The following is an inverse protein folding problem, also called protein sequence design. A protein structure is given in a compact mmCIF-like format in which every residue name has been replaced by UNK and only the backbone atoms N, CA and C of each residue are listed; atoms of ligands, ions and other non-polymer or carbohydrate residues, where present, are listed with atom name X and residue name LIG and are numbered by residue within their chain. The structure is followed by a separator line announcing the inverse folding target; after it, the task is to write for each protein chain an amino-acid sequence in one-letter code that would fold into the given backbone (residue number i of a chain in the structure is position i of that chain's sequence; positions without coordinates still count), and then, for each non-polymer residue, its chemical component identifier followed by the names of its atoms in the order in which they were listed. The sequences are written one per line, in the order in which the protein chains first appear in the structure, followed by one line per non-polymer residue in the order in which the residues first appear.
data_IF_898879875224
#
_entry.id   IF_898879875224
#
_cell.length_a   1.000
_cell.length_b   1.000
_cell.length_c   1.000
_cell.angle_alpha   90.00
_cell.angle_beta   90.00
_cell.angle_gamma   90.00
#
_symmetry.space_group_name_H-M   'P 1'
#
loop_
_entity.id
_entity.type
_entity.pdbx_description
1 polymer ?
#
# COMPACT_ATOMS: atom_id res chain seq x y z
N UNK A 1 -33.35 3.97 -1.12
CA UNK A 1 -32.68 4.66 -1.34
C UNK A 1 -32.65 6.19 -1.33
N UNK A 2 -32.32 7.15 -0.45
CA UNK A 2 -32.25 8.52 -0.65
C UNK A 2 -32.37 8.92 -2.42
N UNK A 3 -32.39 10.03 -2.43
CA UNK A 3 -32.41 11.13 -3.76
C UNK A 3 -30.78 10.85 -4.33
N UNK A 4 -30.13 11.18 -2.81
CA UNK A 4 -28.40 11.34 -2.73
C UNK A 4 -28.25 10.59 -3.28
N UNK A 5 -27.95 9.16 -2.81
CA UNK A 5 -27.72 7.72 -3.17
C UNK A 5 -27.89 7.19 -5.04
N UNK A 6 -29.02 7.75 -5.32
CA UNK A 6 -29.67 7.75 -6.53
C UNK A 6 -29.11 8.66 -7.27
N UNK A 7 -28.61 10.10 -7.17
CA UNK A 7 -27.84 10.68 -8.04
C UNK A 7 -26.10 9.78 -8.30
N UNK A 8 -25.57 9.87 -6.87
CA UNK A 8 -24.45 9.65 -6.80
C UNK A 8 -24.50 8.01 -7.72
N UNK A 9 -25.58 7.26 -7.66
CA UNK A 9 -25.50 5.53 -8.59
C UNK A 9 -25.59 6.27 -9.87
N UNK A 10 -26.71 6.78 -10.41
CA UNK A 10 -26.68 7.76 -11.51
C UNK A 10 -25.21 7.89 -11.88
N UNK A 11 -24.76 8.72 -11.31
CA UNK A 11 -23.14 9.78 -11.66
C UNK A 11 -21.89 8.52 -12.00
N UNK A 12 -22.39 7.77 -11.04
CA UNK A 12 -20.96 6.17 -11.22
C UNK A 12 -21.07 5.67 -12.78
N UNK A 13 -22.72 5.55 -13.22
CA UNK A 13 -22.91 4.80 -14.16
C UNK A 13 -22.51 4.95 -15.71
N UNK A 14 -23.12 6.72 -15.12
CA UNK A 14 -23.50 7.37 -16.60
C UNK A 14 -22.26 8.11 -17.02
N UNK A 15 -21.62 8.96 -15.89
CA UNK A 15 -20.39 9.53 -16.23
C UNK A 15 -18.87 9.29 -15.71
N UNK A 16 -19.26 8.72 -14.49
CA UNK A 16 -17.71 8.34 -14.04
C UNK A 16 -16.76 6.83 -14.78
N UNK A 17 -17.69 5.93 -14.45
CA UNK A 17 -16.89 4.11 -15.41
C UNK A 17 -16.73 4.85 -16.93
N UNK A 18 -18.05 4.98 -17.51
CA UNK A 18 -17.51 5.37 -18.80
C UNK A 18 -16.57 5.84 -19.54
N UNK A 19 -16.44 7.32 -18.49
CA UNK A 19 -15.18 8.07 -18.80
C UNK A 19 -13.89 7.17 -18.43
N UNK A 20 -13.87 6.23 -17.20
CA UNK A 20 -12.74 5.55 -17.12
C UNK A 20 -12.16 4.36 -17.81
N UNK A 21 -13.35 3.62 -18.29
CA UNK A 21 -13.00 2.97 -19.71
C UNK A 21 -12.45 3.84 -20.53
N UNK A 22 -13.12 4.83 -21.55
CA UNK A 22 -13.12 5.49 -22.36
C UNK A 22 -11.42 6.09 -22.60
N UNK A 23 -11.35 6.25 -21.81
CA UNK A 23 -9.76 6.67 -21.70
C UNK A 23 -8.52 6.00 -21.05
N UNK A 24 -9.27 5.07 -21.14
CA UNK A 24 -8.40 3.41 -21.13
C UNK A 24 -7.58 3.43 -19.78
N UNK A 25 -8.09 3.57 -18.30
CA UNK A 25 -7.42 3.97 -17.14
C UNK A 25 -7.14 2.89 -16.47
N UNK A 26 -7.45 1.41 -17.05
CA UNK A 26 -7.27 0.53 -16.72
C UNK A 26 -6.21 -0.33 -17.60
N UNK A 27 -5.16 0.31 -18.65
CA UNK A 27 -4.52 -0.14 -19.36
C UNK A 27 -3.29 0.56 -19.49
N UNK A 28 -2.15 0.71 -19.85
CA UNK A 28 -0.93 1.69 -19.93
C UNK A 28 -0.77 2.14 -20.84
N UNK A 29 -0.43 2.85 -20.76
CA UNK A 29 -0.47 4.24 -21.93
C UNK A 29 0.64 3.42 -23.29
N UNK A 30 -0.14 3.87 -24.28
CA UNK A 30 -0.39 2.98 -25.70
C UNK A 30 -0.01 1.32 -25.51
N UNK A 31 -0.81 1.00 -24.40
CA UNK A 31 -1.20 -0.50 -24.75
C UNK A 31 -2.00 -0.66 -26.05
N UNK A 32 -2.41 -2.14 -26.36
CA UNK A 32 -3.24 -2.17 -27.54
C UNK A 32 -4.45 -3.44 -27.30
N UNK A 33 -4.44 -3.48 -25.72
CA UNK A 33 -5.05 -3.82 -25.40
C UNK A 33 -6.94 -3.54 -25.45
N UNK A 34 -7.92 -4.35 -25.47
CA UNK A 34 -9.26 -3.89 -25.42
C UNK A 34 -10.04 -4.03 -24.10
N UNK A 35 -10.65 -3.01 -24.30
CA UNK A 35 -11.30 -3.08 -23.09
C UNK A 35 -13.42 -2.82 -23.71
N UNK A 36 -13.49 -4.03 -23.07
CA UNK A 36 -15.05 -4.77 -23.85
C UNK A 36 -15.78 -4.01 -22.36
N UNK A 37 -16.96 -3.16 -22.19
CA UNK A 37 -17.20 -2.42 -21.40
C UNK A 37 -19.04 -2.68 -21.89
N UNK A 38 -20.16 -3.36 -21.27
CA UNK A 38 -21.17 -4.29 -21.08
C UNK A 38 -21.81 -3.51 -20.19
N UNK A 39 -21.70 -3.42 -19.02
CA UNK A 39 -22.96 -2.90 -18.32
C UNK A 39 -22.19 -2.98 -16.50
N UNK A 40 -22.89 -1.95 -16.02
CA UNK A 40 -22.00 -1.84 -14.55
C UNK A 40 -22.97 -2.13 -13.66
N UNK A 41 -22.93 -2.55 -12.59
CA UNK A 41 -23.88 -2.76 -11.40
C UNK A 41 -23.18 -1.94 -10.35
N UNK A 42 -23.95 -0.76 -9.77
CA UNK A 42 -23.42 0.00 -8.87
C UNK A 42 -23.92 -0.61 -7.27
N UNK A 43 -23.37 -0.69 -6.33
CA UNK A 43 -24.09 -0.89 -4.94
C UNK A 43 -23.10 0.10 -3.86
N UNK A 44 -24.21 0.28 -3.25
CA UNK A 44 -23.89 1.08 -2.07
C UNK A 44 -23.27 0.39 -0.81
N UNK A 45 -21.38 0.69 -0.59
CA UNK A 45 -21.39 -0.16 0.56
C UNK A 45 -20.88 0.42 1.92
N UNK A 46 -22.43 -0.53 3.01
CA UNK A 46 -22.23 0.22 4.13
C UNK A 46 -21.37 -0.53 5.10
N UNK A 47 -20.30 0.25 5.00
CA UNK A 47 -18.83 0.57 5.52
C UNK A 47 -19.08 0.81 7.46
N UNK A 48 -19.43 0.33 8.50
CA UNK A 48 -19.89 0.24 10.11
C UNK A 48 -18.78 1.65 10.30
N UNK A 49 -17.39 1.71 9.93
CA UNK A 49 -16.18 2.57 10.59
C UNK A 49 -16.24 3.63 9.47
N UNK A 50 -16.97 3.67 8.50
CA UNK A 50 -16.80 4.96 7.43
C UNK A 50 -17.21 6.06 8.01
N UNK A 51 -16.25 7.27 8.40
CA UNK A 51 -16.73 8.31 8.85
C UNK A 51 -18.19 9.17 7.96
N UNK A 52 -18.61 10.26 8.09
CA UNK A 52 -20.01 10.68 7.67
C UNK A 52 -19.50 11.48 6.43
N UNK A 53 -18.58 11.52 6.02
CA UNK A 53 -17.94 12.39 5.02
C UNK A 53 -17.44 11.94 3.82
N UNK A 54 -17.99 10.59 3.69
CA UNK A 54 -17.61 9.52 2.61
C UNK A 54 -18.13 8.33 1.95
N UNK A 55 -19.25 8.19 0.97
CA UNK A 55 -19.30 7.42 0.49
C UNK A 55 -18.74 6.34 -0.18
N UNK A 56 -19.12 5.02 -0.30
CA UNK A 56 -18.07 4.17 -1.33
C UNK A 56 -19.39 3.03 -1.62
N UNK A 57 -19.14 3.01 -2.94
CA UNK A 57 -19.92 1.88 -3.72
C UNK A 57 -18.60 0.75 -4.27
N UNK A 58 -19.24 0.08 -4.71
CA UNK A 58 -18.66 -1.43 -5.21
C UNK A 58 -19.11 -1.20 -6.79
N UNK A 59 -18.20 -1.67 -7.84
CA UNK A 59 -18.61 -1.69 -9.70
C UNK A 59 -17.81 -2.86 -10.16
N UNK A 60 -18.81 -3.91 -10.39
CA UNK A 60 -18.42 -5.00 -11.22
C UNK A 60 -18.02 -4.61 -12.60
N UNK A 61 -17.11 -4.83 -13.01
CA UNK A 61 -16.05 -4.57 -14.32
C UNK A 61 -15.50 -6.05 -15.01
N UNK A 62 -15.40 -6.58 -16.22
CA UNK A 62 -15.46 -7.87 -16.65
C UNK A 62 -14.00 -7.03 -17.50
N UNK A 63 -13.11 -6.88 -16.95
CA UNK A 63 -11.47 -6.64 -17.71
C UNK A 63 -10.42 -7.95 -18.45
N UNK A 64 -9.98 -7.84 -19.59
CA UNK A 64 -8.36 -9.01 -19.82
C UNK A 64 -7.67 -8.02 -19.36
N UNK A 65 -6.60 -8.26 -18.84
CA UNK A 65 -5.23 -7.76 -18.72
C UNK A 65 -3.99 -8.79 -19.04
N UNK A 66 -3.17 -7.68 -19.46
CA UNK A 66 -1.28 -9.06 -19.65
C UNK A 66 -0.64 -8.42 -18.23
N UNK A 67 0.36 -8.95 -17.85
CA UNK A 67 0.75 -9.24 -16.69
C UNK A 67 1.96 -7.73 -17.02
N UNK A 68 1.21 -7.12 -14.72
CA UNK A 68 1.82 -6.03 -14.82
C UNK A 68 3.26 -5.90 -13.81
N UNK A 69 3.68 -5.07 -13.81
CA UNK A 69 5.01 -5.36 -13.40
C UNK A 69 5.49 -4.46 -11.81
N UNK A 70 4.51 -3.56 -11.14
CA UNK A 70 4.50 -3.64 -9.76
C UNK A 70 2.95 -3.63 -9.08
N UNK A 71 2.84 -4.42 -8.25
CA UNK A 71 1.44 -5.29 -7.49
C UNK A 71 1.84 -4.61 -6.29
N UNK A 72 2.11 -3.81 -5.90
CA UNK A 72 2.38 -3.83 -4.06
C UNK A 72 1.45 -3.07 -3.50
N UNK A 73 0.07 -2.78 -4.26
CA UNK A 73 -0.77 -1.23 -3.55
C UNK A 73 -2.07 -1.81 -5.02
N UNK A 74 -2.91 -1.61 -4.47
CA UNK A 74 -4.56 -1.61 -5.31
C UNK A 74 -4.21 -0.46 -6.47
N UNK A 75 -4.41 -0.94 -7.68
CA UNK A 75 -4.68 -0.32 -8.82
C UNK A 75 -5.00 1.02 -8.69
N UNK A 76 -5.25 2.31 -9.10
CA UNK A 76 -5.97 3.31 -8.97
C UNK A 76 -6.42 3.79 -10.29
N UNK A 77 -7.45 3.75 -10.65
CA UNK A 77 -7.80 4.20 -11.87
C UNK A 77 -8.26 5.89 -11.91
N UNK A 78 -8.93 5.95 -10.83
CA UNK A 78 -9.00 6.91 -11.14
C UNK A 78 -8.54 8.00 -9.34
N UNK A 79 -8.20 9.42 -9.82
CA UNK A 79 -8.29 9.98 -8.43
C UNK A 79 -8.01 11.40 -9.00
N UNK A 80 -9.40 12.28 -8.26
CA UNK A 80 -9.69 13.85 -8.78
C UNK A 80 -10.01 13.90 -7.49
N UNK A 81 -10.06 15.91 -7.52
CA UNK A 81 -10.07 16.58 -6.42
C UNK A 81 -11.24 17.58 -7.15
N UNK A 82 -12.00 17.41 -7.96
CA UNK A 82 -13.03 18.35 -7.92
C UNK A 82 -13.46 18.43 -9.60
N UNK A 83 -13.22 18.14 -10.40
CA UNK A 83 -13.61 17.82 -12.10
C UNK A 83 -14.69 17.34 -11.89
N UNK A 84 -15.55 16.72 -11.05
CA UNK A 84 -17.06 15.38 -11.03
C UNK A 84 -17.36 16.51 -9.93
N UNK A 85 -17.03 17.91 -9.73
CA UNK A 85 -17.97 18.70 -8.60
C UNK A 85 -17.74 17.85 -7.50
N UNK A 86 -16.94 16.81 -6.81
CA UNK A 86 -16.71 16.20 -5.89
C UNK A 86 -15.47 15.49 -5.65
N UNK A 87 -14.27 15.32 -5.11
CA UNK A 87 -13.66 14.47 -4.62
C UNK A 87 -14.09 13.26 -4.78
N UNK A 88 -12.91 12.21 -5.80
CA UNK A 88 -13.59 10.92 -6.25
C UNK A 88 -12.36 9.93 -6.66
N UNK A 89 -11.81 8.93 -5.81
CA UNK A 89 -11.37 8.05 -6.07
C UNK A 89 -12.06 6.68 -5.92
N UNK A 90 -10.60 5.66 -7.14
CA UNK A 90 -11.66 4.52 -7.86
C UNK A 90 -10.26 3.51 -7.57
N UNK A 91 -10.43 2.47 -6.81
CA UNK A 91 -9.33 1.62 -6.81
C UNK A 91 -9.49 0.08 -7.23
N UNK A 92 -8.82 -0.89 -7.16
CA UNK A 92 -9.24 -1.97 -7.50
C UNK A 92 -9.33 -2.79 -6.55
N UNK A 93 -10.85 -3.34 -6.64
CA UNK A 93 -11.28 -4.15 -5.40
C UNK A 93 -10.73 -5.48 -5.22
N UNK A 94 -9.57 -5.55 -4.31
CA UNK A 94 -8.79 -6.91 -3.63
C UNK A 94 -9.71 -7.88 -3.27
N UNK A 95 -10.86 -7.49 -2.50
CA UNK A 95 -11.49 -8.70 -2.18
C UNK A 95 -11.98 -9.64 -3.41
N UNK A 96 -12.57 -8.83 -4.46
CA UNK A 96 -12.79 -9.52 -5.67
C UNK A 96 -11.68 -10.43 -5.86
N UNK A 97 -10.26 -10.39 -6.30
CA UNK A 97 -9.33 -10.78 -6.73
C UNK A 97 -8.64 -11.79 -5.43
N UNK A 98 -9.85 -12.35 -4.86
CA UNK A 98 -9.17 -13.08 -3.91
C UNK A 98 -7.97 -12.58 -2.63
N UNK A 99 -8.02 -11.13 -1.99
CA UNK A 99 -7.49 -11.08 -1.01
C UNK A 99 -8.05 -10.82 0.18
N UNK A 100 -7.43 -11.14 1.25
CA UNK A 100 -7.94 -11.24 2.40
C UNK A 100 -7.15 -10.42 3.48
N UNK A 101 -8.18 -9.65 4.72
CA UNK A 101 -7.29 -9.07 5.56
C UNK A 101 -7.21 -10.06 6.59
N UNK A 102 -5.81 -9.48 7.31
CA UNK A 102 -5.33 -10.79 8.14
C UNK A 102 -6.10 -10.42 9.46
N UNK A 103 -6.55 -12.32 9.74
CA UNK A 103 -7.76 -11.91 11.03
C UNK A 103 -7.04 -11.83 12.61
N UNK A 104 -6.07 -11.67 12.62
CA UNK A 104 -5.28 -11.72 13.60
C UNK A 104 -4.77 -11.02 14.14
N UNK A 105 -4.31 -10.15 15.54
CA UNK A 105 -3.99 -9.05 15.36
C UNK A 105 -2.48 -8.80 15.33
N UNK A 106 -1.95 -10.33 15.27
CA UNK A 106 -0.10 -10.27 15.18
C UNK A 106 0.15 -11.10 13.93
N UNK A 107 1.40 -10.80 12.92
CA UNK A 107 1.64 -11.44 11.97
C UNK A 107 2.41 -12.87 12.71
N UNK A 108 2.00 -13.63 11.72
CA UNK A 108 2.89 -15.23 11.91
C UNK A 108 4.26 -14.57 10.78
N UNK A 109 5.27 -15.76 11.21
CA UNK A 109 6.69 -15.07 10.47
C UNK A 109 6.53 -15.19 9.13
N UNK A 110 5.53 -15.85 8.19
CA UNK A 110 6.02 -15.84 7.15
C UNK A 110 5.26 -14.47 6.44
N UNK A 111 3.67 -13.91 7.26
CA UNK A 111 3.13 -12.79 6.66
C UNK A 111 4.26 -11.61 6.80
N UNK A 112 4.82 -11.79 7.96
CA UNK A 112 5.75 -10.68 8.53
C UNK A 112 6.96 -10.80 7.57
N UNK A 113 7.38 -11.69 6.90
CA UNK A 113 8.25 -11.61 6.22
C UNK A 113 7.85 -11.21 4.94
N UNK A 114 6.60 -11.58 4.39
CA UNK A 114 5.75 -10.82 2.85
C UNK A 114 5.98 -9.15 3.18
N UNK A 115 5.55 -9.15 4.11
CA UNK A 115 5.27 -7.46 4.03
C UNK A 115 6.72 -6.50 4.33
N UNK A 116 7.72 -7.02 4.81
CA UNK A 116 9.12 -6.82 5.11
C UNK A 116 9.68 -6.82 3.67
N UNK A 117 9.34 -7.57 2.57
CA UNK A 117 9.99 -7.91 0.94
C UNK A 117 9.21 -7.11 0.06
N UNK A 118 7.90 -6.42 0.46
CA UNK A 118 7.22 -5.51 0.01
C UNK A 118 7.03 -4.19 0.06
N UNK A 119 7.38 -3.99 1.72
CA UNK A 119 8.26 -2.46 1.68
C UNK A 119 9.16 -2.18 1.29
N UNK A 120 10.29 -2.89 1.26
CA UNK A 120 11.67 -2.91 1.18
C UNK A 120 11.69 -2.86 -0.59
N UNK A 121 10.77 -3.48 -1.15
CA UNK A 121 10.74 -2.91 -2.75
C UNK A 121 10.23 -1.53 -2.61
N UNK A 122 9.16 -0.81 -2.36
CA UNK A 122 8.70 0.22 -2.58
C UNK A 122 9.98 1.17 -1.84
N UNK A 123 10.53 1.16 -0.86
CA UNK A 123 11.65 1.96 0.00
C UNK A 123 12.73 2.07 -1.39
N UNK A 124 13.13 0.78 -2.20
CA UNK A 124 14.02 1.03 -2.90
C UNK A 124 13.68 1.94 -4.01
N UNK A 125 12.29 1.43 -4.98
CA UNK A 125 11.99 2.45 -6.01
C UNK A 125 11.57 3.64 -5.65
N UNK A 126 11.59 4.14 -3.86
CA UNK A 126 11.42 5.79 -3.48
C UNK A 126 12.86 6.55 -3.74
N UNK A 127 13.86 5.60 -3.92
CA UNK A 127 15.07 6.18 -3.97
C UNK A 127 15.34 6.53 -4.95
N UNK A 128 15.23 5.17 -6.06
CA UNK A 128 15.28 5.29 -7.74
C UNK A 128 15.04 6.09 -7.65
N UNK A 129 13.76 7.17 -7.58
CA UNK A 129 12.65 7.58 -8.50
C UNK A 129 13.23 9.20 -8.05
N UNK A 130 13.76 9.09 -6.87
CA UNK A 130 14.21 10.36 -6.71
C UNK A 130 15.60 10.49 -7.52
N UNK A 131 16.49 9.29 -7.68
CA UNK A 131 18.23 9.26 -7.92
C UNK A 131 17.56 9.29 -9.78
N UNK A 132 16.61 8.89 -10.39
CA UNK A 132 16.75 8.53 -11.87
C UNK A 132 15.53 9.37 -12.52
N UNK A 133 14.63 10.15 -11.07
CA UNK A 133 13.39 10.88 -12.04
C UNK A 133 12.97 11.74 -11.02
N UNK A 134 14.24 12.84 -10.89
CA UNK A 134 14.07 13.73 -9.73
C UNK A 134 12.84 14.79 -9.91
N UNK A 135 13.08 15.07 -10.95
CA UNK A 135 11.32 16.19 -11.32
C UNK A 135 10.54 15.50 -10.83
N UNK A 136 9.73 14.27 -11.09
CA UNK A 136 8.63 13.94 -10.43
C UNK A 136 8.82 13.35 -9.06
N UNK A 137 9.87 13.12 -8.65
CA UNK A 137 9.79 12.95 -7.52
C UNK A 137 9.20 14.75 -6.42
N UNK A 138 10.21 15.43 -7.05
CA UNK A 138 9.81 16.98 -6.81
C UNK A 138 8.54 17.37 -6.76
N UNK A 139 8.19 17.01 -7.42
CA UNK A 139 5.97 17.50 -7.63
C UNK A 139 5.96 16.99 -6.39
N UNK A 140 5.80 15.12 -6.15
CA UNK A 140 5.40 14.23 -5.50
C UNK A 140 5.92 14.91 -3.94
N UNK A 141 7.17 15.17 -3.62
CA UNK A 141 7.43 15.75 -2.67
C UNK A 141 6.95 16.90 -2.05
N UNK A 142 6.47 17.68 -2.87
CA UNK A 142 6.02 18.93 -2.54
C UNK A 142 4.50 18.61 -1.87
N UNK A 143 3.99 18.00 -2.73
CA UNK A 143 2.34 17.79 -1.95
C UNK A 143 2.60 16.67 -0.50
N UNK A 144 3.83 16.11 -0.34
CA UNK A 144 3.82 15.42 0.78
C UNK A 144 4.40 16.19 2.34
N UNK A 145 4.89 17.49 1.64
CA UNK A 145 5.39 18.54 2.68
C UNK A 145 4.13 19.33 3.45
N UNK A 146 3.21 19.16 2.12
CA UNK A 146 1.67 19.90 2.46
C UNK A 146 1.32 19.57 3.49
N UNK A 147 0.89 18.12 3.36
CA UNK A 147 0.42 17.23 4.32
C UNK A 147 1.28 16.93 5.61
N UNK A 148 2.11 17.09 6.00
CA UNK A 148 2.68 16.44 6.97
C UNK A 148 3.64 17.65 7.94
N UNK A 149 2.50 18.32 8.18
CA UNK A 149 2.59 19.60 9.03
C UNK A 149 2.61 19.47 10.87
N UNK A 150 2.34 17.77 11.18
CA UNK A 150 2.05 17.74 12.21
C UNK A 150 3.49 16.69 12.65
N UNK A 151 3.83 17.03 14.12
CA UNK A 151 5.02 16.69 15.02
C UNK A 151 4.57 14.42 14.67
N UNK A 152 5.58 14.10 14.46
CA UNK A 152 5.75 12.52 14.79
C UNK A 152 5.96 12.27 15.91
N UNK A 153 4.83 11.92 16.35
CA UNK A 153 5.30 10.75 17.95
C UNK A 153 5.99 9.41 17.32
N UNK A 154 7.14 9.34 17.08
CA UNK A 154 7.86 8.13 17.12
C UNK A 154 7.62 7.26 17.97
N UNK A 155 7.10 5.49 18.07
CA UNK A 155 6.59 4.96 18.74
C UNK A 155 8.07 4.63 19.96
N UNK A 156 8.21 4.97 21.15
CA UNK A 156 10.03 4.37 21.90
C UNK A 156 9.83 3.03 21.70
N UNK A 157 10.62 3.08 21.40
CA UNK A 157 11.08 0.85 21.62
C UNK A 157 11.00 1.11 23.28
N UNK A 158 10.99 -0.05 23.37
CA UNK A 158 11.42 -0.64 24.85
C UNK A 158 12.22 -1.77 24.84
N UNK A 159 13.00 -2.02 23.60
CA UNK A 159 13.18 -3.58 23.54
C UNK A 159 14.81 -2.82 22.80
N UNK A 160 15.95 -2.52 23.66
CA UNK A 160 17.52 -1.87 23.20
C UNK A 160 17.93 -3.12 22.24
N UNK A 161 17.62 -4.42 22.36
CA UNK A 161 18.23 -5.00 20.88
C UNK A 161 17.78 -4.78 19.30
N UNK A 162 16.58 -4.45 19.29
CA UNK A 162 16.25 -3.82 18.30
C UNK A 162 16.09 -2.02 17.95
N UNK A 163 16.55 -1.40 18.90
CA UNK A 163 17.34 0.06 18.64
C UNK A 163 18.66 0.05 18.40
N UNK A 164 19.09 -0.84 18.39
CA UNK A 164 20.83 -1.85 17.69
C UNK A 164 20.66 -2.15 16.37
N UNK A 165 19.95 -3.25 16.20
CA UNK A 165 19.48 -3.16 14.84
C UNK A 165 18.96 -2.47 13.87
N UNK A 166 18.12 -1.34 14.38
CA UNK A 166 17.63 -0.11 13.35
C UNK A 166 18.72 0.74 13.14
N UNK A 167 19.50 0.95 14.33
CA UNK A 167 20.80 1.39 13.90
C UNK A 167 21.75 1.47 13.19
N UNK A 168 21.86 0.01 13.43
CA UNK A 168 22.91 -0.87 12.45
C UNK A 168 21.94 -0.88 10.63
N UNK A 169 21.17 -0.83 10.86
CA UNK A 169 20.53 -0.31 9.61
C UNK A 169 20.40 0.98 8.98
N UNK A 170 20.20 2.02 9.94
CA UNK A 170 20.32 3.38 9.75
C UNK A 170 21.77 3.94 8.71
N UNK A 171 22.70 3.10 9.59
CA UNK A 171 24.09 3.41 8.83
C UNK A 171 24.49 2.76 7.76
N UNK A 172 23.46 1.65 7.65
CA UNK A 172 23.66 0.49 5.91
C UNK A 172 22.75 1.71 5.13
N UNK A 173 21.62 2.32 5.46
CA UNK A 173 20.67 2.50 4.40
C UNK A 173 21.24 4.04 4.91
N UNK A 174 21.56 4.53 4.31
CA UNK A 174 21.79 6.40 4.91
C UNK A 174 21.14 7.16 4.02
N UNK A 175 19.99 6.48 2.95
CA UNK A 175 18.85 7.17 2.09
C UNK A 175 17.61 7.17 2.58
N UNK A 176 17.07 8.49 2.98
CA UNK A 176 15.64 8.79 2.91
C UNK A 176 15.18 8.51 1.38
N UNK A 177 13.80 7.59 2.21
CA UNK A 177 12.87 7.35 0.41
C UNK A 177 11.41 7.47 1.25
N UNK A 178 10.34 7.58 0.12
CA UNK A 178 9.32 7.26 0.55
C UNK A 178 8.61 6.27 1.26
N UNK A 179 8.50 6.67 2.48
CA UNK A 179 7.82 5.52 3.79
C UNK A 179 5.64 5.78 3.60
N UNK A 180 5.82 4.39 4.16
CA UNK A 180 3.97 4.49 3.98
C UNK A 180 3.24 5.63 5.27
N UNK A 181 4.72 5.76 6.37
CA UNK A 181 4.26 6.10 7.50
C UNK A 181 3.43 5.77 8.55
N UNK A 182 2.79 5.00 8.39
CA UNK A 182 1.67 4.08 9.35
C UNK A 182 1.78 2.83 9.00
N UNK A 183 2.47 2.03 8.31
CA UNK A 183 2.76 0.70 8.27
C UNK A 183 2.51 -0.72 9.02
N UNK A 184 1.15 -1.42 9.37
CA UNK A 184 1.08 -1.94 9.95
C UNK A 184 -0.14 -2.78 9.69
N UNK A 185 -0.26 -3.81 10.60
CA UNK A 185 -1.60 -4.72 9.94
C UNK A 185 -2.42 -4.49 9.56
N UNK A 186 -3.47 -3.52 10.09
CA UNK A 186 -4.66 -3.02 9.63
C UNK A 186 -4.33 -2.51 8.23
N UNK A 187 -3.07 -2.22 7.54
CA UNK A 187 -3.08 -1.73 5.92
C UNK A 187 -2.94 -2.98 5.27
N UNK A 188 -2.54 -4.13 5.69
CA UNK A 188 -2.33 -5.29 4.73
C UNK A 188 -3.12 -5.96 4.74
N UNK A 189 -3.28 -6.52 3.15
CA UNK A 189 -4.58 -7.54 2.54
C UNK A 189 -3.51 -8.51 2.14
N UNK A 190 -4.04 -10.11 2.06
CA UNK A 190 -2.96 -10.87 1.37
C UNK A 190 -3.64 -11.81 0.72
N UNK A 191 -3.34 -12.44 -0.30
CA UNK A 191 -3.44 -13.27 -0.88
C UNK A 191 -3.17 -14.74 -0.46
N UNK A 192 -3.73 -16.11 -0.49
CA UNK A 192 -3.35 -17.06 -0.08
C UNK A 192 -3.37 -18.32 -1.13
N UNK A 193 -2.21 -19.04 -1.00
CA UNK A 193 -2.52 -20.57 -1.81
C UNK A 193 -2.77 -21.52 -0.45
N UNK A 194 -3.79 -22.22 -0.14
CA UNK A 194 -4.66 -23.27 1.07
C UNK A 194 -4.23 -22.07 1.91
N UNK A 195 -3.59 -22.35 2.55
CA UNK A 195 -3.30 -21.50 4.11
C UNK A 195 -1.89 -20.70 4.40
N UNK A 196 -1.26 -20.75 3.26
CA UNK A 196 0.17 -19.74 3.00
C UNK A 196 0.08 -18.22 2.20
N UNK A 197 0.52 -17.07 2.94
CA UNK A 197 0.24 -16.13 2.38
C UNK A 197 1.62 -16.44 1.18
N UNK A 198 0.74 -16.10 -0.37
CA UNK A 198 1.42 -15.75 -1.46
C UNK A 198 2.02 -14.19 -2.16
N UNK A 199 1.18 -13.40 -1.74
CA UNK A 199 1.71 -12.19 -1.94
C UNK A 199 0.56 -11.20 -0.92
N UNK A 200 1.21 -9.98 -0.98
CA UNK A 200 0.52 -8.81 -0.07
C UNK A 200 0.27 -7.81 -0.87
N UNK A 201 -0.97 -6.80 -0.73
CA UNK A 201 -0.70 -5.58 -0.90
C UNK A 201 -1.34 -4.72 0.25
N UNK A 202 -0.72 -3.42 0.17
CA UNK A 202 -0.57 -2.27 1.09
C UNK A 202 -1.17 -1.05 0.94
N UNK A 203 -2.13 -1.08 2.07
CA UNK A 203 -3.56 -0.29 1.67
C UNK A 203 -3.32 1.36 2.54
N UNK A 204 -3.72 2.34 2.70
CA UNK A 204 -3.99 2.90 3.52
C UNK A 204 -2.50 4.62 3.55
N UNK A 205 -2.19 4.67 2.54
CA UNK A 205 -1.06 5.65 2.00
C UNK A 205 -1.78 7.24 2.38
N UNK A 206 -2.48 7.26 3.16
CA UNK A 206 -2.84 8.79 3.43
C UNK A 206 -2.01 9.35 4.62
N UNK A 207 -0.87 8.48 5.26
CA UNK A 207 -0.10 8.72 5.76
C UNK A 207 1.50 8.72 5.44
N UNK A 208 1.39 9.00 3.68
CA UNK A 208 2.55 8.83 3.29
C UNK A 208 3.73 9.99 3.46
N UNK A 209 5.19 9.85 3.54
CA UNK A 209 6.30 10.74 4.49
C UNK A 209 7.44 10.38 3.14
N UNK A 210 8.12 11.02 3.11
CA UNK A 210 9.75 11.33 2.62
C UNK A 210 10.90 11.00 3.79
N UNK A 211 11.41 10.00 4.26
CA UNK A 211 11.54 9.60 5.65
C UNK A 211 12.99 8.44 5.51
N UNK A 212 13.34 8.15 6.95
CA UNK A 212 13.92 7.18 6.96
C UNK A 212 13.64 6.04 6.86
N UNK A 213 13.86 5.00 5.91
CA UNK A 213 12.51 3.92 6.23
C UNK A 213 12.63 2.83 7.51
N UNK A 214 13.43 2.87 8.27
CA UNK A 214 13.16 2.56 9.68
C UNK A 214 11.75 3.13 10.41
N UNK A 215 11.30 4.50 9.78
CA UNK A 215 9.94 4.98 10.51
C UNK A 215 8.87 3.28 10.48
N UNK A 216 8.82 2.95 9.05
CA UNK A 216 7.57 2.22 8.45
C UNK A 216 8.05 0.42 9.40
N UNK A 217 9.39 0.18 9.42
CA UNK A 217 10.21 -0.78 9.93
C UNK A 217 9.45 -0.65 11.67
N UNK A 218 9.76 0.36 12.21
CA UNK A 218 9.42 0.56 13.66
C UNK A 218 8.22 0.17 13.49
N UNK A 219 7.01 0.58 13.06
CA UNK A 219 5.53 0.45 13.03
C UNK A 219 5.27 -1.41 12.76
N UNK A 220 5.82 -1.94 11.70
CA UNK A 220 5.42 -3.08 11.78
C UNK A 220 5.94 -4.06 12.79
N UNK A 221 7.34 -3.77 13.07
CA UNK A 221 8.19 -4.43 13.73
C UNK A 221 7.26 -4.78 15.70
N UNK A 222 7.24 -3.01 15.86
CA UNK A 222 6.38 -2.76 17.40
C UNK A 222 5.08 -3.93 17.41
N UNK A 223 4.33 -3.66 16.77
CA UNK A 223 2.90 -4.55 16.51
C UNK A 223 3.21 -5.67 16.56
N UNK A 224 3.79 -6.78 16.14
CA UNK A 224 4.10 -7.92 15.88
C UNK A 224 5.37 -8.30 16.85
N UNK A 225 6.02 -7.86 17.58
CA UNK A 225 6.96 -8.09 18.86
C UNK A 225 7.30 -7.86 20.17
N UNK A 226 6.13 -6.79 20.34
CA UNK A 226 5.67 -6.47 21.34
C UNK A 226 4.61 -7.36 22.34
N UNK A 227 4.43 -8.38 21.99
CA UNK A 227 3.12 -9.89 22.40
C UNK A 227 4.24 -10.69 22.31
N UNK A 228 5.06 -11.28 21.95
CA UNK A 228 5.97 -12.61 21.83
C UNK A 228 6.94 -11.95 23.22
N UNK A 229 6.72 -10.77 23.96
CA UNK A 229 7.59 -10.68 25.29
C UNK A 229 6.36 -11.20 26.65
N UNK A 230 5.28 -11.67 26.24
CA UNK A 230 4.69 -11.57 27.54
C UNK A 230 4.56 -12.97 27.89
N UNK A 231 4.46 -14.17 26.99
CA UNK A 231 4.72 -15.55 27.08
C UNK A 231 5.83 -16.12 26.55
N UNK A 232 7.04 -16.27 27.19
CA UNK A 232 8.52 -17.17 26.75
C UNK A 232 8.77 -17.38 25.25
N UNK A 233 9.17 -16.58 24.94
CA UNK A 233 10.04 -17.23 23.62
C UNK A 233 10.67 -15.60 23.31
N UNK A 234 11.62 -14.90 24.11
CA UNK A 234 12.90 -14.23 23.66
C UNK A 234 14.36 -14.76 23.94
N UNK A 235 13.86 -15.68 22.73
CA UNK A 235 15.96 -16.21 21.91
C UNK A 235 15.44 -16.53 20.69
N UNK A 236 15.52 -15.71 19.56
CA UNK A 236 16.91 -15.36 19.45
C UNK A 236 17.31 -15.33 18.03
N UNK A 237 16.64 -15.52 16.98
CA UNK A 237 16.93 -16.16 15.29
C UNK A 237 16.37 -15.41 14.48
N UNK A 238 14.81 -14.98 14.33
CA UNK A 238 14.22 -15.05 13.32
C UNK A 238 14.26 -13.64 12.85
N UNK A 239 14.50 -13.16 13.64
CA UNK A 239 14.24 -11.51 13.68
C UNK A 239 15.54 -10.48 12.77
N UNK A 240 16.76 -11.19 13.11
CA UNK A 240 17.77 -11.06 12.60
C UNK A 240 17.56 -11.30 11.06
N UNK A 241 17.52 -12.80 10.34
CA UNK A 241 16.78 -12.33 9.16
C UNK A 241 16.00 -11.98 8.71
N UNK A 242 14.85 -11.40 8.94
CA UNK A 242 13.90 -10.36 8.68
C UNK A 242 14.40 -9.21 8.44
N UNK A 243 15.32 -8.86 9.36
CA UNK A 243 16.05 -7.22 9.08
C UNK A 243 16.81 -7.75 7.64
N UNK A 244 18.09 -8.68 7.98
CA UNK A 244 18.91 -8.91 6.67
C UNK A 244 18.27 -9.32 5.32
N UNK A 245 16.82 -10.07 5.39
CA UNK A 245 16.43 -10.22 4.09
C UNK A 245 15.56 -8.77 4.04
N UNK A 246 15.16 -7.70 4.91
CA UNK A 246 14.78 -6.69 4.24
C UNK A 246 15.66 -5.61 3.44
N UNK A 247 17.27 -5.94 4.35
CA UNK A 247 18.00 -5.30 3.51
C UNK A 247 18.24 -5.90 2.03
N UNK A 248 18.54 -6.93 2.44
CA UNK A 248 18.87 -7.41 0.66
C UNK A 248 17.58 -7.10 -0.37
N UNK A 249 16.61 -7.56 0.21
CA UNK A 249 15.81 -6.96 -0.97
C UNK A 249 15.64 -5.76 -0.95
N UNK A 250 15.98 -4.66 -0.29
CA UNK A 250 15.60 -3.29 -0.80
C UNK A 250 17.47 -2.99 -1.68
N UNK A 251 18.26 -3.30 -1.29
CA UNK A 251 19.82 -3.63 -2.04
C UNK A 251 19.26 -4.53 -3.64
N UNK A 252 18.97 -5.48 -4.09
CA UNK A 252 18.52 -6.00 -4.76
C UNK A 252 17.23 -5.82 -5.67
N UNK A 253 16.49 -4.32 -4.98
CA UNK A 253 15.27 -3.86 -6.43
C UNK A 253 15.96 -2.36 -6.61
N UNK A 254 16.93 -2.15 -5.29
CA UNK A 254 17.28 -0.70 -5.68
C UNK A 254 18.28 -1.03 -7.41
N UNK A 255 19.11 -2.07 -6.98
CA UNK A 255 20.37 -2.35 -8.08
C UNK A 255 19.36 -3.34 -9.54
N UNK A 256 18.13 -3.22 -9.41
CA UNK A 256 17.33 -3.91 -10.62
C UNK A 256 18.18 -5.18 -10.91
N UNK A 257 18.04 -6.09 -10.12
CA UNK A 257 18.59 -7.50 -9.62
C UNK A 257 17.23 -8.25 -9.57
N UNK A 258 16.07 -7.60 -9.43
CA UNK A 258 15.12 -8.59 -9.16
C UNK A 258 14.32 -8.62 -10.91
N UNK A 259 14.64 -8.02 -11.40
CA UNK A 259 14.50 -8.14 -13.13
C UNK A 259 14.91 -8.56 -14.30
N UNK A 260 15.91 -9.00 -13.28
CA UNK A 260 16.88 -10.21 -14.73
C UNK A 260 16.68 -11.84 -13.98
#
# INVERSE_FOLDING_TARGET
MNEIQEDTINFITNDLVPEVVYNRCFCEGGSREFIEFDSIVVEPLKIIEAKDYSEIYRGQLIIKFSEYKFDSYPKCYVADMGRYGRPVIVLEDLEAIGYLHYSQDFLDDDHLKLCLIEIAKIHAHGVELKKNKFEKFREFYAKIIEINSELINTPSLSNKKLEIAFGNIEKKINEMTICHGEFNNKHLVFLYDKCKPTAVKILGWNKIKHTSPIIDLKCILNNNLMTKTSENKIESIENIDCIEQYINFYYSAYTNELNK
#
